data_IF_589387698660
#
_entry.id   IF_589387698660
#
_cell.length_a   1.000
_cell.length_b   1.000
_cell.length_c   1.000
_cell.angle_alpha   90.00
_cell.angle_beta   90.00
_cell.angle_gamma   90.00
#
_symmetry.space_group_name_H-M   'P 1'
#
loop_
_entity.id
_entity.type
_entity.pdbx_description
1 polymer ?
#
# COMPACT_ATOMS: atom_id res chain seq x y z
N UNK A 1 -16.34 -16.26 27.07
CA UNK A 1 -14.96 -15.83 27.33
C UNK A 1 -14.17 -15.13 26.31
N UNK A 2 -13.32 -13.91 27.01
CA UNK A 2 -13.04 -13.05 26.43
C UNK A 2 -12.13 -13.08 24.99
N UNK A 3 -11.49 -14.46 24.84
CA UNK A 3 -11.32 -15.00 24.15
C UNK A 3 -11.44 -16.25 23.19
N UNK A 4 -12.96 -16.11 23.70
CA UNK A 4 -13.27 -17.10 22.67
C UNK A 4 -14.31 -16.49 21.11
N UNK A 5 -13.65 -16.43 20.31
CA UNK A 5 -14.05 -15.78 18.59
C UNK A 5 -14.83 -16.75 18.05
N UNK A 6 -16.35 -16.55 17.40
CA UNK A 6 -16.47 -17.48 16.74
C UNK A 6 -15.64 -17.23 15.67
N UNK A 7 -15.60 -18.02 14.32
CA UNK A 7 -15.11 -18.01 12.91
C UNK A 7 -15.03 -16.79 12.35
N UNK A 8 -16.66 -16.48 12.27
CA UNK A 8 -16.86 -14.98 11.70
C UNK A 8 -16.47 -14.28 12.45
N UNK A 9 -16.26 -13.64 13.98
CA UNK A 9 -15.73 -12.61 14.59
C UNK A 9 -14.26 -12.41 14.23
N UNK A 10 -13.51 -13.76 14.11
CA UNK A 10 -11.96 -14.32 13.82
C UNK A 10 -11.90 -13.41 12.43
N UNK A 11 -12.56 -13.89 11.64
CA UNK A 11 -12.42 -13.30 9.97
C UNK A 11 -12.60 -11.71 10.35
N UNK A 12 -13.54 -11.31 10.87
CA UNK A 12 -13.74 -9.65 10.96
C UNK A 12 -12.48 -9.05 11.31
N UNK A 13 -12.40 -9.93 12.31
CA UNK A 13 -11.27 -9.38 13.15
C UNK A 13 -9.68 -9.48 12.38
N UNK A 14 -9.57 -10.01 11.65
CA UNK A 14 -8.36 -10.38 10.65
C UNK A 14 -8.45 -9.18 9.46
N UNK A 15 -9.77 -9.30 9.02
CA UNK A 15 -9.95 -8.16 7.82
C UNK A 15 -9.69 -6.76 8.47
N UNK A 16 -10.31 -6.32 9.62
CA UNK A 16 -10.03 -5.36 10.67
C UNK A 16 -8.36 -4.94 10.61
N UNK A 17 -7.65 -5.78 11.06
CA UNK A 17 -5.98 -5.96 11.40
C UNK A 17 -5.85 -5.76 10.16
N UNK A 18 -5.27 -6.36 9.08
CA UNK A 18 -5.18 -6.04 8.02
C UNK A 18 -5.14 -4.44 7.04
N UNK A 19 -6.59 -4.01 7.09
CA UNK A 19 -6.88 -3.14 6.47
C UNK A 19 -6.25 -1.89 7.48
N UNK A 20 -5.80 -1.66 8.81
CA UNK A 20 -4.95 -1.05 9.64
C UNK A 20 -4.02 -1.12 9.49
N UNK A 21 -3.45 -2.12 9.58
CA UNK A 21 -1.79 -2.73 8.99
C UNK A 21 -1.54 -1.71 7.45
N UNK A 22 -2.38 -1.80 6.61
CA UNK A 22 -2.45 -1.05 5.28
C UNK A 22 -2.04 0.66 5.49
N UNK A 23 -3.21 0.82 6.06
CA UNK A 23 -3.10 2.11 6.37
C UNK A 23 -1.85 2.84 7.06
N UNK A 24 -1.26 1.99 8.38
CA UNK A 24 -0.60 2.32 8.80
C UNK A 24 0.96 2.19 7.83
N UNK A 25 1.17 1.21 6.98
CA UNK A 25 2.44 1.33 6.05
C UNK A 25 2.07 2.73 5.17
N UNK A 26 0.59 2.71 4.99
CA UNK A 26 0.57 4.12 3.91
C UNK A 26 0.91 5.23 4.24
N UNK A 27 0.73 5.35 5.77
CA UNK A 27 1.21 6.91 6.42
C UNK A 27 2.58 6.79 6.84
N UNK A 28 3.55 5.69 6.88
CA UNK A 28 4.57 5.53 7.30
C UNK A 28 5.36 5.84 5.90
N UNK A 29 4.80 5.83 4.54
CA UNK A 29 5.32 5.48 3.10
C UNK A 29 5.01 7.22 3.06
N UNK A 30 4.11 7.78 2.88
CA UNK A 30 3.53 8.87 2.89
C UNK A 30 4.80 9.83 3.71
N UNK A 31 5.14 9.70 5.23
CA UNK A 31 5.72 10.37 5.84
C UNK A 31 7.32 10.67 5.37
N UNK A 32 7.54 9.21 4.65
CA UNK A 32 8.69 9.73 3.47
C UNK A 32 8.45 10.53 2.50
N UNK A 33 7.83 10.07 2.07
CA UNK A 33 7.18 11.76 1.09
C UNK A 33 7.45 13.31 1.53
N UNK A 34 6.85 13.41 2.37
CA UNK A 34 6.86 14.45 2.77
C UNK A 34 7.80 15.21 3.82
N UNK A 35 8.48 14.12 3.81
CA UNK A 35 9.86 14.44 4.22
C UNK A 35 11.38 14.40 3.19
N UNK A 36 10.65 14.18 2.35
CA UNK A 36 11.29 14.75 0.98
C UNK A 36 10.73 14.80 -0.51
N UNK A 37 10.52 14.18 -1.67
CA UNK A 37 10.38 14.68 -2.40
C UNK A 37 8.93 15.50 -2.63
N UNK A 38 8.04 15.27 -1.78
CA UNK A 38 6.64 16.09 -1.80
C UNK A 38 6.64 16.99 -0.69
N UNK A 39 7.96 17.31 0.56
CA UNK A 39 8.13 18.66 1.15
C UNK A 39 7.25 20.01 0.87
N UNK A 40 6.41 20.14 1.93
CA UNK A 40 5.52 20.92 1.69
C UNK A 40 4.40 21.20 0.78
N UNK A 41 3.89 20.05 0.85
CA UNK A 41 2.74 19.35 -0.28
C UNK A 41 1.68 19.32 0.95
N UNK A 42 2.11 18.82 2.46
CA UNK A 42 0.94 18.35 3.48
C UNK A 42 1.23 17.69 4.42
N UNK A 43 0.24 16.90 5.33
CA UNK A 43 0.93 16.14 6.40
C UNK A 43 0.49 14.71 5.61
N UNK A 44 1.42 13.70 6.89
CA UNK A 44 1.59 12.36 5.95
C UNK A 44 -0.49 12.05 5.79
N UNK A 45 -1.16 12.38 6.77
CA UNK A 45 -2.13 12.15 6.44
C UNK A 45 -3.20 12.87 5.37
N UNK A 46 -2.77 13.88 4.93
CA UNK A 46 -3.45 14.60 3.74
C UNK A 46 -3.09 14.16 2.26
N UNK A 47 -1.24 13.15 2.31
CA UNK A 47 -0.90 13.26 1.49
C UNK A 47 -1.58 11.18 1.06
N UNK A 48 -1.59 10.69 1.73
CA UNK A 48 -2.50 9.44 1.58
C UNK A 48 -3.52 9.73 1.01
N UNK A 49 -4.99 10.56 1.79
CA UNK A 49 -6.09 11.03 1.38
C UNK A 49 -5.76 11.18 0.11
N UNK A 50 -5.12 12.24 -1.10
CA UNK A 50 -4.87 12.80 -2.05
C UNK A 50 -4.31 11.47 -2.86
N UNK A 51 -3.58 10.53 -2.32
CA UNK A 51 -3.24 9.71 -3.50
C UNK A 51 -4.63 8.57 -3.31
N UNK A 52 -5.22 8.59 -2.19
CA UNK A 52 -6.09 7.57 -2.48
C UNK A 52 -7.24 7.70 -3.48
N UNK A 53 -7.95 9.19 -3.07
CA UNK A 53 -8.68 9.76 -4.03
C UNK A 53 -8.37 9.93 -5.32
N UNK A 54 -6.57 10.04 -5.81
CA UNK A 54 -6.42 10.61 -7.21
C UNK A 54 -7.18 11.74 -7.40
N UNK A 55 -7.53 12.73 -6.67
CA UNK A 55 -8.34 14.15 -6.93
C UNK A 55 -7.27 15.15 -7.85
N UNK A 56 -7.80 15.05 -8.85
CA UNK A 56 -6.85 15.97 -9.63
C UNK A 56 -7.25 17.35 -10.36
N UNK A 57 -8.20 17.73 -8.91
CA UNK A 57 -9.15 18.76 -8.84
C UNK A 57 -8.21 19.47 -7.66
N UNK A 58 -7.04 18.71 -7.12
CA UNK A 58 -6.73 19.35 -6.10
C UNK A 58 -5.15 20.10 -6.54
N UNK A 59 -4.52 21.06 -6.02
CA UNK A 59 -3.41 21.80 -7.53
C UNK A 59 -1.92 21.12 -6.98
N UNK A 60 -1.83 20.30 -5.38
CA UNK A 60 -1.03 19.50 -4.90
C UNK A 60 -0.67 18.04 -5.73
N UNK A 61 -2.27 17.89 -6.47
CA UNK A 61 -2.16 16.32 -6.95
C UNK A 61 -0.97 16.20 -8.21
N UNK A 62 -0.32 17.53 -8.90
CA UNK A 62 0.26 18.01 -10.27
C UNK A 62 1.27 17.17 -9.83
N UNK A 63 1.75 18.05 -8.52
CA UNK A 63 3.49 17.68 -7.32
C UNK A 63 3.56 15.92 -6.91
N UNK A 64 1.82 15.70 -6.89
CA UNK A 64 2.36 14.28 -5.90
C UNK A 64 2.44 13.05 -7.08
N UNK A 65 1.36 13.51 -7.83
CA UNK A 65 1.06 12.43 -8.80
C UNK A 65 2.22 11.83 -9.34
N UNK A 66 3.50 11.78 -9.78
CA UNK A 66 4.81 11.47 -10.66
C UNK A 66 5.59 10.58 -9.15
N UNK A 67 4.86 10.70 -7.57
CA UNK A 67 5.22 9.73 -6.45
C UNK A 67 4.75 8.57 -6.43
N UNK A 68 2.80 8.57 -6.81
CA UNK A 68 2.58 7.70 -6.81
C UNK A 68 2.78 6.10 -6.83
N UNK A 69 3.39 5.73 -7.88
CA UNK A 69 3.87 4.60 -8.13
C UNK A 69 5.27 3.88 -7.07
N UNK A 70 5.89 4.99 -6.59
CA UNK A 70 6.70 5.07 -5.72
C UNK A 70 6.41 4.39 -4.56
N UNK A 71 5.51 5.01 -3.94
CA UNK A 71 4.89 5.17 -2.73
C UNK A 71 4.16 4.29 -2.68
N UNK A 72 3.14 3.34 -3.53
CA UNK A 72 2.26 2.25 -3.69
C UNK A 72 3.30 0.83 -3.65
N UNK A 73 4.60 0.97 -4.30
CA UNK A 73 5.62 -0.15 -4.11
C UNK A 73 6.26 0.21 -2.60
N UNK A 74 6.79 0.68 -1.55
CA UNK A 74 7.00 1.19 -1.30
C UNK A 74 5.91 0.86 0.19
N UNK A 75 4.87 0.91 0.34
CA UNK A 75 3.73 0.05 0.86
C UNK A 75 3.75 -1.34 0.76
N UNK A 76 4.00 -1.79 -0.43
CA UNK A 76 4.25 -3.67 -0.73
C UNK A 76 5.59 -4.16 0.41
N UNK A 77 6.88 -3.33 0.54
CA UNK A 77 8.18 -3.52 0.62
C UNK A 77 7.46 -3.46 2.25
N UNK A 78 6.88 -2.43 3.18
CA UNK A 78 6.60 -2.07 3.99
C UNK A 78 5.89 -3.37 4.88
N UNK A 79 5.02 -3.87 3.95
CA UNK A 79 3.87 -4.95 4.72
C UNK A 79 4.64 -6.40 4.40
N UNK A 80 5.47 -6.62 3.36
CA UNK A 80 6.03 -8.12 3.07
C UNK A 80 6.87 -8.77 3.93
N UNK A 81 7.84 -7.51 4.83
CA UNK A 81 8.45 -7.75 6.33
C UNK A 81 7.38 -8.09 7.29
N UNK A 82 6.21 -7.72 7.42
CA UNK A 82 5.70 -8.47 8.62
C UNK A 82 3.89 -8.63 7.95
N UNK A 83 3.73 -8.92 7.33
CA UNK A 83 2.43 -10.03 7.00
C UNK A 83 2.92 -10.61 5.56
N UNK A 84 2.38 -12.34 6.20
CA UNK A 84 2.22 -13.17 5.62
C UNK A 84 1.86 -13.79 3.98
N UNK A 85 1.00 -12.26 4.27
CA UNK A 85 0.04 -11.95 2.68
C UNK A 85 -0.44 -10.46 2.39
N UNK A 86 0.84 -9.84 1.89
CA UNK A 86 0.74 -8.59 1.11
C UNK A 86 -0.21 -8.45 0.05
N UNK A 87 -0.71 -9.74 -0.26
CA UNK A 87 -1.17 -9.49 -1.41
C UNK A 87 -2.51 -7.59 -1.87
N UNK A 88 -3.03 -7.28 -0.72
CA UNK A 88 -4.13 -6.07 -0.96
C UNK A 88 -3.47 -5.01 -1.33
N UNK A 89 -2.24 -4.50 -0.50
CA UNK A 89 -0.77 -3.83 -0.96
C UNK A 89 -0.60 -4.40 -2.48
N UNK A 90 -0.12 -5.27 -2.75
CA UNK A 90 0.20 -5.73 -4.20
C UNK A 90 -0.71 -5.56 -5.56
N UNK A 91 -2.21 -5.99 -4.98
CA UNK A 91 -3.67 -5.12 -5.80
C UNK A 91 -3.74 -3.65 -5.66
N UNK A 92 -3.32 -2.89 -4.68
CA UNK A 92 -3.28 -1.59 -4.89
C UNK A 92 -2.28 -1.25 -5.64
N UNK A 93 -1.09 -1.36 -5.76
CA UNK A 93 0.16 -0.90 -6.50
C UNK A 93 0.22 -1.43 -8.24
N UNK A 94 -0.56 -2.76 -8.20
CA UNK A 94 -1.11 -2.82 -9.61
C UNK A 94 -2.31 -1.76 -10.32
N UNK A 95 -3.30 -1.52 -9.53
CA UNK A 95 -3.92 -0.74 -9.86
C UNK A 95 -2.86 0.89 -9.65
N UNK A 96 -2.09 0.92 -9.51
CA UNK A 96 -1.89 2.11 -9.62
C UNK A 96 -0.40 2.10 -10.58
N UNK A 97 -0.56 1.20 -11.43
CA UNK A 97 0.69 1.04 -12.68
C UNK A 97 1.93 0.52 -12.15
N UNK A 98 2.11 -0.30 -11.18
CA UNK A 98 3.71 -1.05 -11.16
C UNK A 98 3.30 -2.14 -11.42
N UNK A 99 4.15 -2.42 -12.31
CA UNK A 99 4.92 -3.77 -13.47
C UNK A 99 4.71 -4.69 -12.31
N UNK A 100 4.64 -6.18 -12.70
CA UNK A 100 4.97 -7.17 -12.51
C UNK A 100 6.82 -7.29 -12.28
N UNK A 101 7.22 -6.82 -13.17
CA UNK A 101 8.91 -6.55 -12.99
C UNK A 101 9.32 -5.71 -11.15
N UNK A 102 8.76 -4.16 -11.80
CA UNK A 102 9.03 -3.57 -10.28
C UNK A 102 8.09 -4.22 -8.66
N UNK A 103 7.19 -4.99 -9.14
CA UNK A 103 6.76 -5.71 -7.48
C UNK A 103 7.22 -6.93 -7.29
N UNK A 104 7.92 -7.38 -8.36
CA UNK A 104 9.10 -8.49 -8.06
C UNK A 104 10.75 -8.09 -7.54
N UNK A 105 11.03 -6.67 -8.15
CA UNK A 105 12.25 -6.21 -7.79
C UNK A 105 11.93 -5.73 -6.05
N UNK A 106 10.63 -5.09 -5.82
CA UNK A 106 10.61 -4.67 -4.37
C UNK A 106 10.53 -5.86 -3.03
N UNK A 107 9.62 -7.33 -3.74
CA UNK A 107 9.83 -7.91 -2.75
C UNK A 107 11.52 -9.17 -2.89
N UNK A 108 12.06 -8.63 -3.55
CA UNK A 108 13.46 -9.39 -3.91
C UNK A 108 13.38 -10.59 -4.47
N UNK A 109 12.18 -10.92 -5.27
CA UNK A 109 11.88 -12.53 -5.93
C UNK A 109 12.06 -12.14 -7.83
N UNK A 110 12.43 -13.22 -8.14
CA UNK A 110 11.92 -13.27 -9.78
C UNK A 110 10.65 -12.89 -10.36
N UNK A 111 10.32 -11.80 -11.27
CA UNK A 111 9.03 -11.60 -11.71
C UNK A 111 8.17 -12.71 -11.95
N UNK A 112 8.40 -14.06 -12.60
CA UNK A 112 7.46 -14.88 -12.78
C UNK A 112 6.74 -15.78 -11.39
N UNK A 113 7.81 -15.30 -10.32
CA UNK A 113 7.38 -15.80 -8.98
C UNK A 113 6.37 -14.70 -8.25
N UNK A 114 6.66 -13.59 -8.85
CA UNK A 114 5.79 -12.44 -8.26
C UNK A 114 4.28 -12.85 -8.97
N UNK A 115 4.60 -12.65 -10.34
CA UNK A 115 3.19 -12.92 -10.88
C UNK A 115 2.49 -14.53 -10.46
N UNK A 116 3.12 -15.46 -10.04
CA UNK A 116 2.27 -16.40 -10.11
C UNK A 116 1.59 -16.68 -8.53
N UNK A 117 2.38 -15.74 -7.29
CA UNK A 117 1.69 -15.82 -5.95
C UNK A 117 0.54 -14.84 -6.22
N UNK A 118 0.72 -13.84 -7.26
CA UNK A 118 -0.57 -12.57 -7.01
C UNK A 118 -1.37 -12.34 -8.05
N UNK A 119 -1.56 -13.56 -8.97
CA UNK A 119 -1.95 -13.31 -10.77
C UNK A 119 -3.62 -13.30 -10.14
N UNK A 120 -3.92 -13.67 -8.98
CA UNK A 120 -5.25 -13.50 -8.49
C UNK A 120 -5.82 -12.44 -8.13
N UNK A 121 -4.81 -11.27 -7.64
CA UNK A 121 -5.52 -10.03 -6.92
C UNK A 121 -5.34 -8.73 -8.29
N UNK A 122 -5.42 -9.31 -9.62
CA UNK A 122 -5.70 -7.82 -10.81
C UNK A 122 -6.47 -8.84 -11.32
#
# INVERSE_FOLDING_TARGET
>A
MFDDLTPDELSSAHATITTTGIHAARLIAADRLASGPAEGLGTPETLVELLQQRDTTDPRWERLQPFEQRWSLLVVRLLDAVSKDPSQAVADARNRGATWAAIADTLGVKTPSAYQRFRHQV
#
